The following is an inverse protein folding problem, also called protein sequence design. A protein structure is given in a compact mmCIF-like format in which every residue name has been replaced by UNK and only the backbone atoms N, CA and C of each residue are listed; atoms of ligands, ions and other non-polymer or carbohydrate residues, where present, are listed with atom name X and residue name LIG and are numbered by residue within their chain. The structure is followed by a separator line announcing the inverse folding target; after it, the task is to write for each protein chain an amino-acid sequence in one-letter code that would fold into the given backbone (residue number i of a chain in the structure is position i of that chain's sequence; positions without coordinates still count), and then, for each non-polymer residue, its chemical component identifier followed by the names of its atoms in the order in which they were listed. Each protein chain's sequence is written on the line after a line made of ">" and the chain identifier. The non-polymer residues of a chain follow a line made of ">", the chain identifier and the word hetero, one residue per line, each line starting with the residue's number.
data_IF_636546734779
#
_entry.id   IF_636546734779
#
_cell.length_a   1.000
_cell.length_b   1.000
_cell.length_c   1.000
_cell.angle_alpha   90.00
_cell.angle_beta   90.00
_cell.angle_gamma   90.00
#
_symmetry.space_group_name_H-M   'P 1'
#
loop_
_entity.id
_entity.type
_entity.pdbx_description
1 polymer ?
#
# COMPACT_ATOMS: atom_id res chain seq x y z
N UNK A 1 26.38 33.50 34.83
CA UNK A 1 26.73 31.83 34.86
C UNK A 1 25.87 31.35 35.83
N UNK A 2 25.00 30.67 35.77
CA UNK A 2 24.74 29.75 34.65
C UNK A 2 22.98 29.78 34.30
N UNK A 3 22.56 29.88 33.03
CA UNK A 3 21.33 29.86 32.58
C UNK A 3 20.76 28.13 32.92
N UNK A 4 19.94 28.10 33.67
CA UNK A 4 18.68 27.34 33.80
C UNK A 4 17.95 26.62 32.55
N UNK A 5 17.93 26.10 31.60
CA UNK A 5 17.68 26.19 30.22
C UNK A 5 15.96 25.02 31.07
N UNK A 6 15.29 25.72 30.41
CA UNK A 6 13.85 24.91 29.75
C UNK A 6 13.48 24.58 29.00
N UNK A 7 14.01 22.68 29.08
CA UNK A 7 14.24 21.66 27.87
C UNK A 7 12.76 21.81 27.81
N UNK A 8 12.19 22.44 26.89
CA UNK A 8 10.75 22.26 25.81
C UNK A 8 10.32 21.19 24.83
N UNK A 9 10.09 20.26 25.34
CA UNK A 9 9.99 19.35 24.54
C UNK A 9 8.19 19.27 24.03
N UNK A 10 8.25 19.94 22.89
CA UNK A 10 7.08 19.88 22.32
C UNK A 10 5.96 18.79 21.52
N UNK A 11 6.08 17.94 22.45
CA UNK A 11 4.95 16.88 22.00
C UNK A 11 3.49 17.60 21.28
N UNK A 12 4.05 17.50 19.54
CA UNK A 12 2.65 18.31 19.19
C UNK A 12 1.45 17.37 19.73
N UNK A 13 0.36 17.81 19.77
CA UNK A 13 -0.91 17.38 19.90
C UNK A 13 -1.39 16.24 19.15
N UNK A 14 -1.36 15.37 19.48
CA UNK A 14 -1.79 13.77 18.67
C UNK A 14 -3.39 14.32 18.03
N UNK A 15 -2.95 14.46 16.59
CA UNK A 15 -4.13 14.73 15.66
C UNK A 15 -4.97 13.51 15.40
N UNK A 16 -5.91 13.39 16.09
CA UNK A 16 -7.20 12.18 15.65
C UNK A 16 -6.71 11.81 13.73
N UNK A 17 -6.05 10.69 13.57
CA UNK A 17 -6.13 10.57 12.30
C UNK A 17 -7.45 10.45 11.93
N UNK A 18 -7.79 11.42 10.80
CA UNK A 18 -8.14 11.41 9.76
C UNK A 18 -8.41 10.25 8.75
N UNK A 19 -9.76 9.29 8.94
CA UNK A 19 -10.02 8.35 8.36
C UNK A 19 -9.46 8.36 6.85
N UNK A 20 -8.52 7.19 5.92
CA UNK A 20 -8.40 7.90 4.63
C UNK A 20 -8.31 6.17 4.22
N UNK A 21 -9.38 6.33 2.80
CA UNK A 21 -9.08 5.11 2.21
C UNK A 21 -8.19 4.28 1.72
N UNK A 22 -6.66 4.59 2.07
CA UNK A 22 -5.60 4.38 1.57
C UNK A 22 -4.26 5.22 2.95
N UNK A 23 -3.76 4.21 2.87
CA UNK A 23 -2.49 4.93 3.47
C UNK A 23 -1.62 5.91 3.52
N UNK A 24 -1.43 7.19 4.01
CA UNK A 24 -0.61 8.21 3.28
C UNK A 24 0.48 8.62 4.00
N UNK A 25 0.90 8.33 5.12
CA UNK A 25 2.01 8.80 5.67
C UNK A 25 3.01 7.46 6.02
N UNK A 26 2.32 7.53 7.33
CA UNK A 26 3.25 6.32 8.19
C UNK A 26 2.44 4.58 7.78
N UNK A 27 3.32 3.90 7.04
CA UNK A 27 3.40 2.81 6.85
C UNK A 27 3.27 1.46 8.34
N UNK A 28 2.22 0.98 8.91
CA UNK A 28 2.20 0.47 9.80
C UNK A 28 1.11 -0.76 9.48
N UNK A 29 2.30 -2.20 9.65
CA UNK A 29 1.75 -3.17 8.95
C UNK A 29 0.44 -3.99 9.51
N UNK A 30 0.12 -3.32 10.39
CA UNK A 30 -1.25 -4.41 11.47
C UNK A 30 -2.25 -3.76 10.59
N UNK A 31 -1.89 -2.24 10.44
CA UNK A 31 -3.62 -1.05 10.26
C UNK A 31 -3.70 -1.47 8.95
N UNK A 32 -2.26 -1.86 7.96
CA UNK A 32 -2.41 -2.35 6.87
C UNK A 32 -3.27 -3.60 6.29
N UNK A 33 -2.51 -4.59 7.23
CA UNK A 33 -3.33 -5.62 6.78
C UNK A 33 -4.87 -5.87 7.37
N UNK A 34 -5.55 -4.74 8.46
CA UNK A 34 -6.50 -5.11 9.15
C UNK A 34 -7.99 -4.76 7.78
N UNK A 35 -8.84 -5.54 7.84
CA UNK A 35 -9.90 -4.99 6.40
C UNK A 35 -10.26 -3.49 6.86
N UNK A 36 -10.59 -3.01 8.06
CA UNK A 36 -11.41 -1.92 8.58
C UNK A 36 -10.65 -1.01 8.99
N UNK A 37 -9.14 -1.39 9.09
CA UNK A 37 -8.09 -0.47 10.19
C UNK A 37 -8.47 -0.34 11.38
N UNK A 38 -8.82 -1.67 12.36
CA UNK A 38 -9.07 -0.96 13.44
C UNK A 38 -7.59 -2.43 14.47
N UNK A 39 -7.54 -3.34 13.51
CA UNK A 39 -6.69 -4.32 13.90
C UNK A 39 -5.49 -3.35 14.98
N UNK A 40 -5.15 -3.64 16.34
CA UNK A 40 -4.36 -3.33 17.01
C UNK A 40 -2.82 -4.40 17.27
N UNK A 41 -3.55 -5.39 16.91
CA UNK A 41 -2.66 -6.85 17.10
C UNK A 41 -2.24 -7.42 15.77
N UNK A 42 -1.18 -7.99 15.48
CA UNK A 42 -0.71 -8.67 14.31
C UNK A 42 -1.86 -9.98 14.16
N UNK A 43 -2.46 -9.92 12.94
CA UNK A 43 -3.50 -11.38 13.25
C UNK A 43 -2.52 -12.78 12.31
N UNK A 44 -1.30 -12.25 11.53
CA UNK A 44 -0.76 -13.16 10.83
C UNK A 44 0.85 -13.19 10.55
N UNK A 45 1.36 -14.70 10.46
CA UNK A 45 3.62 -14.50 10.79
C UNK A 45 3.94 -13.23 10.00
N UNK A 46 3.16 -13.13 8.71
CA UNK A 46 3.97 -12.00 8.18
C UNK A 46 3.97 -10.71 8.30
N UNK A 47 2.54 -10.16 9.09
CA UNK A 47 2.67 -9.01 10.28
C UNK A 47 3.62 -8.84 10.80
N UNK A 48 3.50 -10.14 12.10
CA UNK A 48 4.82 -10.19 12.62
C UNK A 48 6.25 -10.03 12.14
N UNK A 49 5.91 -11.04 10.98
CA UNK A 49 7.71 -10.72 10.21
C UNK A 49 8.12 -9.08 9.72
N UNK A 50 6.98 -8.56 9.10
CA UNK A 50 7.01 -7.01 9.14
C UNK A 50 7.26 -6.27 9.90
N UNK A 51 6.96 -6.28 11.02
CA UNK A 51 7.30 -5.56 12.36
C UNK A 51 7.88 -5.60 13.06
N UNK A 52 8.94 -6.86 13.04
CA UNK A 52 10.45 -7.34 13.64
C UNK A 52 11.17 -7.31 12.55
N UNK A 53 11.15 -6.49 11.00
CA UNK A 53 11.85 -6.62 10.43
C UNK A 53 12.42 -5.19 10.13
N UNK A 54 13.48 -4.66 9.92
CA UNK A 54 13.89 -3.18 9.70
C UNK A 54 13.95 -3.13 7.85
N UNK A 55 13.64 -2.45 7.25
CA UNK A 55 13.92 -1.95 5.70
C UNK A 55 14.48 -0.48 5.73
N UNK A 56 15.82 -0.72 4.96
CA UNK A 56 16.21 0.79 4.58
C UNK A 56 16.09 0.58 2.56
N UNK A 57 15.11 1.75 2.54
CA UNK A 57 15.28 1.78 0.98
C UNK A 57 16.52 2.33 -0.38
N UNK A 58 16.98 1.58 -0.84
CA UNK A 58 18.54 2.18 -1.41
C UNK A 58 18.29 3.37 -2.09
N UNK A 59 19.28 3.92 -1.06
CA UNK A 59 20.25 4.98 -1.11
C UNK A 59 20.26 5.85 -2.66
N UNK A 60 20.41 5.20 -3.53
CA UNK A 60 21.77 5.49 -4.85
C UNK A 60 20.39 5.94 -5.75
N UNK A 61 18.77 5.95 -5.62
CA UNK A 61 17.29 6.60 -6.32
C UNK A 61 17.53 7.30 -5.94
N UNK A 62 17.93 8.23 -7.26
CA UNK A 62 18.28 9.99 -7.34
C UNK A 62 15.91 10.09 -7.80
N UNK A 63 15.73 10.96 -7.45
CA UNK A 63 14.66 11.71 -7.96
C UNK A 63 13.58 11.69 -7.21
N UNK A 64 11.91 12.38 -7.41
CA UNK A 64 11.05 12.56 -6.59
C UNK A 64 10.41 11.29 -6.14
N UNK A 65 9.94 10.97 -5.01
CA UNK A 65 9.13 9.76 -5.24
C UNK A 65 7.61 10.42 -4.98
N UNK A 66 7.28 11.43 -5.12
CA UNK A 66 5.76 12.28 -5.45
C UNK A 66 5.61 11.71 -6.92
N UNK A 67 6.87 12.14 -7.71
CA UNK A 67 6.92 12.38 -9.21
C UNK A 67 6.77 10.69 -9.93
N UNK A 68 7.19 9.71 -8.83
CA UNK A 68 7.78 8.47 -9.30
C UNK A 68 6.41 7.31 -9.38
N UNK A 69 5.94 6.96 -10.02
CA UNK A 69 5.04 5.85 -10.04
C UNK A 69 5.83 4.39 -10.48
N UNK A 70 4.84 3.42 -9.61
CA UNK A 70 5.33 2.24 -9.59
C UNK A 70 3.99 1.07 -10.67
N UNK A 71 4.87 0.50 -11.60
CA UNK A 71 4.38 -0.31 -12.68
C UNK A 71 4.42 -1.83 -12.33
N UNK A 72 3.56 -2.83 -11.68
CA UNK A 72 3.61 -4.22 -11.38
C UNK A 72 2.89 -4.65 -12.36
N UNK A 73 2.97 -6.29 -12.08
CA UNK A 73 2.42 -7.24 -13.42
C UNK A 73 2.77 -7.26 -14.46
N UNK A 74 4.05 -6.18 -15.00
CA UNK A 74 4.34 -6.71 -16.00
C UNK A 74 4.41 -8.16 -16.23
N UNK A 75 4.26 -8.36 -18.41
CA UNK A 75 5.44 -9.63 -18.60
C UNK A 75 6.62 -9.54 -18.73
N UNK A 76 7.23 -10.35 -18.85
CA UNK A 76 8.36 -10.54 -19.15
C UNK A 76 8.94 -10.18 -20.27
N UNK A 77 8.23 -10.34 -21.48
CA UNK A 77 8.57 -9.56 -22.68
C UNK A 77 8.59 -8.55 -22.66
N UNK A 78 7.84 -7.53 -22.10
CA UNK A 78 7.88 -5.88 -22.27
C UNK A 78 9.17 -5.62 -21.44
N UNK A 79 9.44 -4.62 -22.65
CA UNK A 79 10.87 -3.98 -22.84
C UNK A 79 10.40 -2.43 -22.51
N UNK A 80 11.20 -1.71 -22.17
CA UNK A 80 11.67 -0.35 -21.60
C UNK A 80 11.15 0.69 -23.07
N UNK A 81 11.71 0.51 -24.08
CA UNK A 81 10.85 0.93 -25.35
C UNK A 81 9.21 1.02 -25.06
N UNK A 82 8.98 -0.19 -24.89
CA UNK A 82 7.65 -0.42 -24.92
C UNK A 82 6.68 0.58 -23.75
N UNK A 83 7.28 0.96 -22.57
CA UNK A 83 7.16 1.43 -21.78
C UNK A 83 6.90 2.67 -21.88
N UNK A 84 8.23 3.19 -22.20
CA UNK A 84 8.50 4.60 -22.75
C UNK A 84 6.94 5.25 -23.49
N UNK A 85 6.76 4.20 -24.69
CA UNK A 85 6.15 4.21 -25.35
C UNK A 85 4.61 4.57 -25.04
N UNK A 86 4.46 3.70 -24.72
CA UNK A 86 3.31 3.72 -23.46
C UNK A 86 2.63 4.59 -22.44
N UNK A 87 3.49 4.91 -21.78
CA UNK A 87 3.56 6.00 -20.79
C UNK A 87 4.15 7.52 -21.24
N UNK A 88 4.40 7.71 -22.00
CA UNK A 88 5.13 9.29 -22.72
C UNK A 88 3.76 10.24 -22.90
N UNK A 89 2.29 9.64 -23.44
CA UNK A 89 1.43 10.39 -23.67
C UNK A 89 0.76 10.96 -22.17
N UNK A 90 1.11 10.70 -20.67
CA UNK A 90 0.34 11.20 -20.15
C UNK A 90 1.54 12.11 -19.47
N UNK A 91 2.81 12.02 -19.78
CA UNK A 91 3.76 13.33 -19.21
C UNK A 91 5.40 13.29 -19.78
N UNK A 92 5.71 14.07 -19.20
CA UNK A 92 7.55 14.28 -19.30
C UNK A 92 8.12 13.17 -18.89
N UNK A 93 8.90 11.95 -18.85
CA UNK A 93 9.76 10.89 -18.64
C UNK A 93 10.46 11.43 -18.50
N UNK A 94 11.24 11.97 -16.84
CA UNK A 94 12.72 12.47 -17.14
C UNK A 94 13.48 10.51 -16.44
N UNK A 95 13.37 9.86 -15.74
CA UNK A 95 13.88 8.75 -15.34
C UNK A 95 12.77 7.46 -15.67
N UNK A 96 13.04 6.20 -16.22
CA UNK A 96 12.54 4.99 -16.49
C UNK A 96 13.65 3.77 -16.05
N UNK A 97 13.13 3.27 -15.13
CA UNK A 97 14.18 1.78 -15.00
C UNK A 97 13.26 0.58 -14.64
N UNK A 98 12.85 -0.27 -15.63
CA UNK A 98 13.05 -1.67 -15.82
C UNK A 98 13.77 -2.31 -15.13
N UNK A 99 12.92 -3.07 -14.13
CA UNK A 99 13.90 -3.68 -12.51
C UNK A 99 14.09 -5.33 -13.42
N UNK A 100 15.32 -5.50 -13.86
CA UNK A 100 15.77 -6.84 -13.67
C UNK A 100 16.55 -7.80 -12.82
N UNK A 101 16.26 -8.58 -12.37
CA UNK A 101 17.07 -9.64 -11.72
C UNK A 101 18.62 -9.60 -11.97
N UNK A 102 19.58 -9.40 -11.12
CA UNK A 102 21.28 -9.10 -11.29
C UNK A 102 21.98 -10.24 -11.53
N UNK A 103 21.20 -11.38 -11.53
CA UNK A 103 21.84 -12.95 -11.77
C UNK A 103 21.48 -13.57 -13.61
N UNK A 104 20.36 -13.08 -13.57
CA UNK A 104 19.86 -13.78 -15.25
C UNK A 104 19.41 -12.74 -15.89
N UNK A 105 19.87 -11.22 -15.43
CA UNK A 105 18.93 -10.33 -16.36
C UNK A 105 17.97 -10.17 -16.90
N UNK A 106 16.54 -10.91 -16.46
CA UNK A 106 15.20 -11.00 -17.04
C UNK A 106 15.12 -10.11 -15.92
N UNK A 107 13.91 -9.49 -16.49
CA UNK A 107 12.74 -8.29 -15.89
C UNK A 107 12.11 -9.38 -15.09
N UNK A 108 12.16 -8.55 -13.63
CA UNK A 108 11.61 -9.14 -12.41
C UNK A 108 9.74 -8.92 -12.92
N UNK A 109 9.12 -7.88 -13.67
CA UNK A 109 7.85 -7.64 -14.27
C UNK A 109 7.32 -6.65 -13.43
N UNK A 110 8.47 -5.37 -13.16
CA UNK A 110 8.37 -4.57 -12.76
C UNK A 110 9.16 -3.56 -12.98
N UNK A 111 8.45 -1.75 -13.32
CA UNK A 111 9.46 -0.90 -13.45
C UNK A 111 8.98 0.29 -12.97
N UNK A 112 9.93 1.58 -12.44
CA UNK A 112 9.47 2.74 -11.99
C UNK A 112 9.39 3.76 -13.25
N UNK A 113 8.49 4.79 -13.42
CA UNK A 113 8.86 5.81 -13.81
C UNK A 113 8.79 7.82 -13.28
N UNK A 114 9.55 8.42 -13.20
CA UNK A 114 10.01 9.19 -12.66
C UNK A 114 9.21 10.20 -13.75
N UNK A 115 8.36 11.14 -13.96
CA UNK A 115 7.61 11.80 -14.39
C UNK A 115 8.19 13.88 -13.87
N UNK A 116 8.12 14.91 -14.59
CA UNK A 116 8.56 15.84 -14.47
C UNK A 116 7.59 16.34 -13.36
N UNK A 117 6.26 16.20 -13.22
CA UNK A 117 5.44 16.64 -12.45
C UNK A 117 4.60 15.46 -11.30
N UNK A 118 4.20 16.08 -10.33
CA UNK A 118 3.39 14.85 -9.14
C UNK A 118 1.95 14.48 -10.21
N UNK A 119 1.60 15.97 -10.77
CA UNK A 119 0.12 15.61 -11.80
C UNK A 119 -0.06 14.80 -13.20
N UNK A 120 1.03 14.56 -13.62
CA UNK A 120 1.42 13.64 -14.58
C UNK A 120 1.08 12.18 -13.75
N UNK A 121 1.99 12.04 -13.03
CA UNK A 121 2.50 10.63 -12.68
C UNK A 121 1.12 10.62 -12.36
N UNK A 122 -0.13 11.46 -11.58
CA UNK A 122 -1.24 11.08 -11.66
C UNK A 122 -2.28 10.41 -12.14
N UNK A 123 -1.91 11.32 -12.96
CA UNK A 123 -2.81 11.24 -14.82
C UNK A 123 -2.64 9.62 -15.06
N UNK A 124 -0.86 9.29 -15.29
CA UNK A 124 -0.56 7.89 -15.90
C UNK A 124 -1.03 7.08 -14.75
N UNK A 125 -1.13 7.12 -13.16
CA UNK A 125 -1.94 6.28 -12.83
C UNK A 125 -3.24 5.71 -12.88
N UNK A 126 -3.90 7.11 -12.70
CA UNK A 126 -5.39 6.82 -13.40
C UNK A 126 -5.99 6.26 -14.32
N UNK A 127 -4.92 6.94 -15.76
CA UNK A 127 -5.44 6.02 -17.25
C UNK A 127 -4.84 4.69 -17.41
N UNK A 128 -3.91 4.20 -16.71
CA UNK A 128 -2.98 3.26 -17.06
C UNK A 128 -3.34 2.09 -15.95
N UNK A 129 -3.92 1.98 -14.88
CA UNK A 129 -3.85 1.07 -13.94
C UNK A 129 -4.91 0.58 -14.22
N UNK A 130 -4.67 -1.11 -14.41
CA UNK A 130 -5.88 -2.23 -14.83
C UNK A 130 -5.83 -2.11 -16.62
N UNK A 131 -4.78 -1.40 -16.95
CA UNK A 131 -5.04 -1.68 -18.54
C UNK A 131 -3.58 -3.27 -18.93
N UNK A 132 -4.31 -3.86 -19.56
CA UNK A 132 -3.71 -4.84 -20.26
C UNK A 132 -2.31 -4.57 -21.26
N UNK A 133 -1.60 -4.90 -20.88
CA UNK A 133 -0.21 -4.99 -21.48
C UNK A 133 0.61 -6.43 -21.84
N UNK A 134 0.60 -6.79 -23.01
CA UNK A 134 1.13 -8.26 -23.81
C UNK A 134 0.37 -9.32 -22.69
N UNK A 135 -0.93 -9.34 -22.92
CA UNK A 135 -1.84 -9.99 -21.97
C UNK A 135 -2.10 -10.24 -20.52
N UNK A 136 -1.55 -9.56 -20.08
CA UNK A 136 -1.21 -9.01 -18.30
C UNK A 136 -2.17 -7.49 -18.01
N UNK A 137 -2.76 -7.75 -17.13
CA UNK A 137 -3.53 -6.89 -16.61
C UNK A 137 -2.39 -5.77 -15.45
N UNK A 138 -1.73 -4.92 -16.00
CA UNK A 138 -0.32 -3.60 -15.44
C UNK A 138 -1.44 -3.21 -14.10
N UNK A 139 -0.92 -3.22 -12.86
CA UNK A 139 -0.64 -2.90 -11.46
C UNK A 139 -0.29 -1.55 -11.50
N UNK A 140 -0.42 -0.14 -11.39
CA UNK A 140 0.12 1.23 -11.60
C UNK A 140 -0.34 1.93 -10.34
N UNK A 141 0.86 2.28 -9.74
CA UNK A 141 0.16 3.00 -8.01
C UNK A 141 1.75 4.13 -8.17
N UNK A 142 1.15 4.64 -7.00
CA UNK A 142 2.39 5.18 -6.16
C UNK A 142 3.32 4.74 -5.94
N UNK A 143 4.96 5.24 -5.72
CA UNK A 143 6.26 4.92 -5.42
C UNK A 143 6.05 4.71 -4.02
N UNK A 144 5.23 3.97 -3.05
CA UNK A 144 5.55 3.94 -1.74
C UNK A 144 6.67 3.44 -1.03
N UNK A 145 7.93 3.12 -1.45
CA UNK A 145 9.11 2.67 -1.06
C UNK A 145 9.95 4.01 -0.57
N UNK A 146 9.74 5.04 -0.62
CA UNK A 146 10.67 6.02 -0.68
C UNK A 146 9.54 6.95 0.21
N UNK A 147 8.27 6.49 0.04
CA UNK A 147 7.56 7.84 0.35
C UNK A 147 6.66 7.93 1.24
N UNK A 148 6.78 6.38 1.93
CA UNK A 148 5.45 5.86 3.05
C UNK A 148 7.04 5.67 4.35
N UNK A 149 6.78 6.89 5.34
CA UNK A 149 7.55 5.73 6.42
C UNK A 149 7.30 4.93 7.21
N UNK A 150 8.38 3.97 7.33
CA UNK A 150 8.03 2.32 7.69
C UNK A 150 7.86 1.57 7.09
N UNK A 151 7.75 2.06 5.76
CA UNK A 151 7.49 1.13 4.56
C UNK A 151 8.06 -0.27 4.56
N UNK A 152 7.87 -1.61 4.45
CA UNK A 152 8.53 -2.64 3.79
C UNK A 152 7.69 -3.62 2.77
N UNK A 153 9.02 -3.88 2.37
CA UNK A 153 8.40 -4.95 1.21
C UNK A 153 7.79 -6.22 1.28
N UNK A 154 7.58 -6.54 0.11
CA UNK A 154 6.93 -8.20 0.30
C UNK A 154 7.54 -8.98 1.26
N UNK A 155 8.65 -9.17 0.53
CA UNK A 155 9.69 -10.14 1.12
C UNK A 155 9.67 -10.41 2.83
N UNK A 156 9.95 -9.32 3.31
CA UNK A 156 9.94 -9.07 4.67
C UNK A 156 8.43 -9.19 5.46
N UNK A 157 7.30 -9.41 4.87
CA UNK A 157 5.91 -9.51 4.81
C UNK A 157 5.16 -8.42 4.93
N UNK A 158 5.56 -7.12 4.43
CA UNK A 158 4.62 -5.96 4.30
C UNK A 158 4.23 -6.02 2.50
N UNK A 159 4.48 -4.95 2.11
CA UNK A 159 3.68 -4.70 1.13
C UNK A 159 2.28 -4.57 0.98
N UNK A 160 1.37 -3.88 -0.43
CA UNK A 160 -0.17 -3.91 -0.49
C UNK A 160 -0.04 -4.65 -1.38
N UNK A 161 -1.75 -5.22 -1.02
CA UNK A 161 -2.35 -6.40 -1.99
C UNK A 161 -2.36 -7.74 -1.39
N UNK A 162 -2.72 -8.71 -2.00
CA UNK A 162 -2.77 -10.28 -1.81
C UNK A 162 -3.72 -10.96 -2.67
N UNK A 163 -3.60 -12.44 -3.03
CA UNK A 163 -4.49 -12.94 -3.43
C UNK A 163 -5.23 -13.51 -2.16
N UNK A 164 -6.04 -13.77 -1.79
CA UNK A 164 -6.90 -14.18 -0.82
C UNK A 164 -6.52 -15.97 -1.10
N UNK A 165 -5.80 -16.74 -2.01
CA UNK A 165 -5.98 -17.79 -2.41
C UNK A 165 -4.13 -18.16 -1.54
N UNK A 166 -3.46 -17.25 -1.31
CA UNK A 166 -2.64 -17.54 -0.23
C UNK A 166 -2.52 -16.63 1.39
N UNK A 167 -3.96 -16.84 1.73
CA UNK A 167 -3.80 -16.36 2.65
C UNK A 167 -3.19 -14.85 3.37
N UNK A 168 -2.38 -14.18 2.33
CA UNK A 168 -2.08 -13.36 2.84
C UNK A 168 -2.36 -11.83 1.98
N UNK A 169 -3.93 -11.34 2.85
CA UNK A 169 -4.55 -10.37 2.38
C UNK A 169 -4.20 -9.29 3.05
N UNK A 170 -3.05 -7.98 2.52
CA UNK A 170 -3.13 -6.81 2.62
C UNK A 170 -3.36 -6.07 1.94
N UNK A 171 -4.37 -4.95 2.97
CA UNK A 171 -5.03 -3.71 1.95
C UNK A 171 -4.56 -2.52 2.12
N UNK A 172 -4.27 -1.52 1.79
CA UNK A 172 -4.02 -0.51 2.13
C UNK A 172 -3.50 0.18 0.58
N UNK A 173 -3.46 -0.34 -0.75
CA UNK A 173 -3.43 0.26 -2.14
C UNK A 173 -4.98 0.47 -2.46
N UNK A 174 -4.53 0.95 -3.83
CA UNK A 174 -5.43 1.22 -5.11
C UNK A 174 -6.46 -0.10 -5.53
N UNK A 175 -6.10 -1.14 -5.31
CA UNK A 175 -6.52 -2.52 -5.94
C UNK A 175 -7.37 -2.72 -4.72
N UNK A 176 -7.69 -2.55 -3.57
CA UNK A 176 -8.24 -3.28 -2.21
C UNK A 176 -7.93 -2.25 -0.86
N UNK A 177 -8.55 -1.04 -0.94
CA UNK A 177 -8.18 -0.14 -0.33
C UNK A 177 -8.91 -0.87 1.18
N UNK A 178 -8.33 -0.09 2.13
CA UNK A 178 -9.50 -0.45 3.37
C UNK A 178 -10.84 -0.18 3.94
N UNK A 179 -11.52 -0.47 4.62
CA UNK A 179 -12.99 -0.04 4.58
C UNK A 179 -12.79 1.00 5.59
N UNK A 180 -13.96 1.66 5.59
CA UNK A 180 -14.47 2.53 6.92
C UNK A 180 -14.65 1.50 8.43
N UNK A 181 -13.96 2.05 9.43
CA UNK A 181 -13.79 1.47 10.41
C UNK A 181 -15.70 1.88 10.90
N UNK A 182 -16.12 0.41 11.34
CA UNK A 182 -17.42 0.27 11.71
C UNK A 182 -17.54 1.15 12.77
N UNK A 183 -17.76 2.10 13.28
CA UNK A 183 -17.87 2.91 14.50
C UNK A 183 -18.92 2.01 14.85
N UNK A 184 -19.20 1.09 16.57
CA UNK A 184 -19.72 0.57 17.14
C UNK A 184 -20.46 1.75 17.53
N UNK A 185 -21.95 1.58 17.25
CA UNK A 185 -23.00 2.30 18.19
C UNK A 185 -22.65 3.02 19.69
N UNK A 186 -22.08 3.55 20.02
CA UNK A 186 -21.33 3.64 21.77
C UNK A 186 -22.47 3.14 22.90
N UNK A 187 -23.46 2.75 22.76
CA UNK A 187 -24.52 1.80 23.50
C UNK A 187 -24.70 0.47 23.03
N UNK A 188 -23.69 -0.55 22.49
CA UNK A 188 -23.75 -1.88 21.99
C UNK A 188 -22.52 -2.08 23.48
N UNK A 189 -22.89 -2.86 24.40
CA UNK A 189 -22.14 -3.84 25.02
C UNK A 189 -20.69 -4.49 24.32
N UNK A 190 -19.30 -3.92 24.62
CA UNK A 190 -18.38 -4.60 23.50
C UNK A 190 -18.51 -5.98 23.90
N UNK A 191 -17.76 -6.86 22.86
CA UNK A 191 -17.61 -8.11 22.89
C UNK A 191 -16.29 -8.66 23.22
N UNK A 192 -16.88 -9.45 24.54
CA UNK A 192 -15.54 -10.11 24.95
C UNK A 192 -14.60 -10.99 24.79
N UNK A 193 -14.38 -12.14 23.89
CA UNK A 193 -13.32 -12.41 22.93
C UNK A 193 -13.64 -12.05 21.65
N UNK A 194 -12.79 -12.77 20.58
CA UNK A 194 -11.82 -12.57 19.37
C UNK A 194 -13.02 -13.75 18.46
N UNK A 195 -13.62 -14.71 19.57
CA UNK A 195 -14.45 -15.97 18.74
C UNK A 195 -15.90 -15.86 18.94
N UNK A 196 -16.41 -14.49 19.68
CA UNK A 196 -17.86 -14.24 19.70
C UNK A 196 -17.52 -12.66 18.59
N UNK A 197 -16.56 -11.98 18.01
CA UNK A 197 -16.59 -11.25 16.79
C UNK A 197 -16.55 -12.14 15.60
N UNK A 198 -15.94 -12.82 15.71
CA UNK A 198 -16.10 -13.89 14.29
C UNK A 198 -17.71 -14.68 14.50
N UNK A 199 -18.40 -14.53 15.29
CA UNK A 199 -19.69 -15.41 15.32
C UNK A 199 -20.29 -14.52 14.79
N UNK A 200 -20.47 -13.19 15.49
CA UNK A 200 -21.47 -11.99 15.00
C UNK A 200 -20.71 -11.62 13.71
N UNK A 201 -20.30 -11.54 13.15
CA UNK A 201 -19.54 -11.68 11.83
C UNK A 201 -19.97 -12.26 10.85
N UNK A 202 -20.33 -13.70 11.12
CA UNK A 202 -20.60 -14.90 10.78
C UNK A 202 -22.21 -14.84 10.47
N UNK A 203 -23.31 -14.35 11.57
CA UNK A 203 -24.77 -14.22 11.29
C UNK A 203 -24.85 -12.97 10.36
N UNK A 204 -24.38 -11.98 10.08
CA UNK A 204 -24.74 -10.80 9.88
C UNK A 204 -24.94 -11.08 8.00
N UNK A 205 -23.91 -12.29 7.44
CA UNK A 205 -23.67 -12.21 6.22
C UNK A 205 -24.98 -13.26 5.81
N UNK A 206 -25.48 -14.31 6.52
CA UNK A 206 -26.57 -15.38 6.31
C UNK A 206 -27.47 -14.62 6.54
N UNK A 207 -27.99 -13.56 7.58
CA UNK A 207 -29.13 -12.79 7.22
C UNK A 207 -29.87 -11.62 6.29
N UNK A 208 -29.22 -11.47 4.72
CA UNK A 208 -29.69 -10.55 4.25
C UNK A 208 -30.13 -11.54 2.63
N UNK A 209 -30.32 -12.69 3.15
CA UNK A 209 -30.93 -13.34 2.15
C UNK A 209 -31.85 -14.66 2.19
N UNK A 210 -33.03 -13.80 3.01
CA UNK A 210 -34.70 -13.87 3.07
C UNK A 210 -35.47 -12.89 2.78
N UNK A 211 -36.07 -12.28 1.53
CA UNK A 211 -37.09 -11.71 1.06
C UNK A 211 -37.18 -10.99 0.10
N UNK A 212 -36.88 -11.97 -1.49
CA UNK A 212 -37.56 -11.45 -2.29
C UNK A 212 -38.39 -12.63 -2.99
N UNK A 213 -39.91 -13.14 -2.82
CA UNK A 213 -40.72 -13.61 -3.56
C UNK A 213 -41.75 -13.39 -2.79
#
# INVERSE_FOLDING_TARGET
>A
MASTDECSSSQSPNKKRRWSKYVTDVYDPVQVGSIDGTDEVPHDRALVRAMNSTYRPNGKVKGDPMHTIFIGRLAHSVTEEQLRSKFSPFGTIVHLRLVSDIVTGLPRGYAFIEYGNREEALRAIDRMHGVTIEGKEILVDEEWERRLDGWKPRRLGGGFGGRKKSQQLRFGCKVQPFRRPLLEDVNSGGVSSVSEWNRRIRHRKEGTSSGNR
#
